data_IF_110944425965
#
_entry.id   IF_110944425965
#
_cell.length_a   1.000
_cell.length_b   1.000
_cell.length_c   1.000
_cell.angle_alpha   90.00
_cell.angle_beta   90.00
_cell.angle_gamma   90.00
#
_symmetry.space_group_name_H-M   'P 1'
#
loop_
_entity.id
_entity.type
_entity.pdbx_description
1 polymer ?
#
# COMPACT_ATOMS: atom_id res chain seq x y z
N UNK A 1 7.04 1.99 -0.44
CA UNK A 1 6.44 3.17 -0.54
C UNK A 1 5.34 3.35 0.34
N UNK A 2 5.88 4.64 1.28
CA UNK A 2 5.08 4.81 2.68
C UNK A 2 3.45 5.11 2.78
N UNK A 3 3.00 5.67 1.40
CA UNK A 3 1.85 5.64 0.67
C UNK A 3 0.57 4.69 1.03
N UNK A 4 1.63 3.25 0.89
CA UNK A 4 1.21 1.96 0.86
C UNK A 4 0.59 1.32 2.22
N UNK A 5 1.63 1.97 3.15
CA UNK A 5 1.60 1.67 4.44
C UNK A 5 0.53 2.31 5.37
N UNK A 6 0.30 3.33 4.95
CA UNK A 6 -1.14 4.28 5.17
C UNK A 6 -2.19 3.75 5.26
N UNK A 7 -2.61 2.90 3.72
CA UNK A 7 -3.58 2.41 3.46
C UNK A 7 -3.42 0.85 3.91
N UNK A 8 -2.67 0.53 4.25
CA UNK A 8 -2.91 -0.85 5.16
C UNK A 8 -3.48 -0.88 6.24
N UNK A 9 -4.48 -1.64 6.62
CA UNK A 9 -5.03 -1.47 8.11
C UNK A 9 -4.44 -2.50 9.32
N UNK A 10 -3.28 -3.45 8.82
CA UNK A 10 -2.13 -4.19 9.89
C UNK A 10 -1.61 -3.45 10.70
N UNK A 11 -0.99 -2.04 9.90
CA UNK A 11 -0.28 -0.99 10.59
C UNK A 11 -0.92 0.09 11.01
N UNK A 12 -2.48 0.51 11.23
CA UNK A 12 -3.27 1.20 11.55
C UNK A 12 -2.72 0.86 13.19
N UNK A 13 -3.16 -0.24 13.70
CA UNK A 13 -3.13 -0.33 15.28
C UNK A 13 -2.12 -0.98 15.82
N UNK A 14 -0.93 -0.19 15.38
CA UNK A 14 0.20 -0.75 15.86
C UNK A 14 1.16 0.52 16.11
N UNK A 15 0.45 2.00 15.81
CA UNK A 15 1.16 2.58 16.07
C UNK A 15 0.70 4.25 17.01
N UNK A 16 1.06 3.86 18.00
CA UNK A 16 0.44 5.04 19.30
C UNK A 16 1.39 6.21 19.14
N UNK A 17 2.56 6.40 18.19
CA UNK A 17 3.54 7.71 17.92
C UNK A 17 3.00 8.39 17.61
N UNK A 18 2.83 9.70 17.98
CA UNK A 18 2.25 10.96 17.23
C UNK A 18 3.11 11.71 16.19
N UNK A 19 5.03 11.11 16.33
CA UNK A 19 5.72 12.03 15.35
C UNK A 19 5.34 10.87 14.58
N UNK A 20 5.50 9.47 14.17
CA UNK A 20 4.73 8.59 13.24
C UNK A 20 3.69 8.78 12.32
N UNK A 21 2.68 9.44 13.16
CA UNK A 21 1.51 9.75 12.66
C UNK A 21 1.90 11.12 11.88
N UNK A 22 2.38 11.98 11.93
CA UNK A 22 2.92 13.42 11.63
C UNK A 22 3.52 13.42 10.63
N UNK A 23 4.23 12.19 10.28
CA UNK A 23 5.43 11.63 9.25
C UNK A 23 4.17 11.56 8.55
N UNK A 24 3.57 10.68 8.92
CA UNK A 24 2.59 9.99 7.32
C UNK A 24 1.80 10.63 6.88
N UNK A 25 1.51 11.47 7.40
CA UNK A 25 0.06 12.73 6.30
C UNK A 25 1.10 13.61 6.22
N UNK A 26 2.04 14.52 6.33
CA UNK A 26 3.37 14.66 5.69
C UNK A 26 3.79 14.28 4.32
N UNK A 27 3.73 12.78 4.19
CA UNK A 27 4.28 12.09 3.33
C UNK A 27 3.31 11.94 2.13
N UNK A 28 2.27 11.33 2.33
CA UNK A 28 0.70 11.23 2.16
C UNK A 28 0.28 12.76 1.05
N UNK A 29 0.43 13.81 2.06
CA UNK A 29 0.27 14.77 1.00
C UNK A 29 1.09 15.22 0.25
N UNK A 30 2.39 15.10 0.31
CA UNK A 30 3.39 15.59 -0.80
C UNK A 30 3.35 14.24 -1.66
N UNK A 31 2.88 12.88 -1.91
CA UNK A 31 2.33 12.21 -2.77
C UNK A 31 1.20 12.10 -3.29
N UNK A 32 0.37 12.64 -2.47
CA UNK A 32 -0.77 12.85 -3.57
C UNK A 32 -0.67 14.60 -3.94
N UNK A 33 -0.22 15.48 -4.00
CA UNK A 33 0.20 16.83 -4.58
C UNK A 33 0.88 16.94 -5.76
N UNK A 34 1.84 15.97 -5.81
CA UNK A 34 2.27 15.89 -6.92
C UNK A 34 2.13 15.05 -8.00
N UNK A 35 0.34 14.25 -7.55
CA UNK A 35 -0.34 12.69 -8.82
C UNK A 35 -1.28 13.46 -9.16
N UNK A 36 -1.87 14.37 -8.09
CA UNK A 36 -3.56 14.85 -8.52
C UNK A 36 -3.75 16.21 -8.52
N UNK A 37 -4.70 16.76 -9.07
CA UNK A 37 -5.48 17.98 -8.55
C UNK A 37 -5.57 18.22 -7.07
N UNK A 38 -5.66 19.69 -6.84
CA UNK A 38 -5.81 20.43 -5.58
C UNK A 38 -6.91 19.71 -5.08
N UNK A 39 -7.86 20.07 -6.16
CA UNK A 39 -9.54 19.40 -5.67
C UNK A 39 -9.54 17.87 -5.15
N UNK A 40 -8.94 17.47 -6.25
CA UNK A 40 -8.54 15.72 -5.93
C UNK A 40 -8.16 15.33 -4.39
N UNK A 41 -6.73 16.06 -4.59
CA UNK A 41 -5.96 15.96 -3.64
C UNK A 41 -6.32 16.34 -1.95
N UNK A 42 -7.39 17.51 -1.63
CA UNK A 42 -7.93 17.51 -0.46
C UNK A 42 -9.35 16.57 -0.04
N UNK A 43 -9.57 16.13 -1.70
CA UNK A 43 -11.02 15.08 -0.95
C UNK A 43 -10.43 13.69 -0.54
N UNK A 44 -9.42 13.23 -1.24
CA UNK A 44 -8.62 12.41 -1.09
C UNK A 44 -7.77 12.05 0.55
N UNK A 45 -7.35 13.69 1.18
CA UNK A 45 -6.96 13.67 2.21
C UNK A 45 -7.84 13.63 3.40
N UNK A 46 -9.87 14.04 3.14
CA UNK A 46 -10.53 14.18 3.74
C UNK A 46 -10.89 12.45 4.23
N UNK A 47 -11.15 11.51 2.86
CA UNK A 47 -11.34 10.79 3.05
C UNK A 47 -10.38 9.47 3.36
N UNK A 48 -9.30 9.92 3.52
CA UNK A 48 -8.31 9.23 4.51
C UNK A 48 -8.56 9.37 5.94
N UNK A 49 -8.53 10.65 6.67
CA UNK A 49 -8.93 11.01 7.82
C UNK A 49 -10.00 10.25 8.17
N UNK A 50 -11.27 9.97 7.69
CA UNK A 50 -12.39 9.40 7.68
C UNK A 50 -12.21 8.12 7.96
N UNK A 51 -11.20 7.42 7.03
CA UNK A 51 -10.52 6.22 7.24
C UNK A 51 -10.19 5.35 8.55
N UNK A 52 -9.12 6.15 9.07
CA UNK A 52 -8.44 6.14 10.04
C UNK A 52 -8.96 6.40 11.47
N UNK A 53 -10.07 7.45 11.23
CA UNK A 53 -11.29 7.15 12.53
C UNK A 53 -12.30 6.32 12.54
N UNK A 54 -12.13 5.37 11.10
CA UNK A 54 -12.94 4.02 11.40
C UNK A 54 -14.29 4.81 11.12
N UNK A 55 -14.79 5.77 10.82
CA UNK A 55 -15.98 6.21 10.09
C UNK A 55 -16.84 6.26 9.29
N UNK A 56 -18.33 6.11 9.47
CA UNK A 56 -18.95 6.15 8.19
C UNK A 56 -18.27 6.44 6.68
N UNK A 57 -18.08 5.70 5.50
CA UNK A 57 -18.52 3.85 5.53
C UNK A 57 -17.71 3.21 6.11
N UNK A 58 -16.27 3.40 6.79
CA UNK A 58 -15.63 2.75 7.39
C UNK A 58 -15.74 1.94 8.43
N UNK A 59 -16.67 1.96 8.75
CA UNK A 59 -16.91 1.19 10.26
C UNK A 59 -17.93 0.11 10.70
N UNK A 60 -17.52 -1.07 9.55
CA UNK A 60 -17.27 -1.97 9.22
C UNK A 60 -16.64 -2.89 10.21
N UNK A 61 -16.95 -2.96 11.06
CA UNK A 61 -15.78 -4.11 12.04
C UNK A 61 -15.69 -5.43 11.47
N UNK A 62 -16.67 -6.15 10.59
CA UNK A 62 -16.45 -7.51 10.09
C UNK A 62 -15.22 -7.34 9.04
N UNK A 63 -15.26 -5.91 8.34
CA UNK A 63 -14.79 -5.89 6.88
C UNK A 63 -13.22 -5.82 7.60
N UNK A 64 -12.77 -4.79 8.85
CA UNK A 64 -12.05 -4.51 9.67
C UNK A 64 -10.73 -6.60 9.99
N UNK A 65 -11.69 -6.73 10.77
CA UNK A 65 -11.49 -8.09 11.37
C UNK A 65 -10.45 -8.87 10.11
N UNK A 66 -11.04 -8.74 9.22
CA UNK A 66 -10.66 -9.89 7.96
C UNK A 66 -9.48 -9.46 7.21
N UNK A 67 -8.96 -8.20 7.86
CA UNK A 67 -7.91 -7.97 7.53
C UNK A 67 -6.53 -8.51 7.23
N UNK A 68 -6.73 -9.49 8.03
CA UNK A 68 -5.85 -10.49 8.68
C UNK A 68 -5.89 -11.70 7.88
N UNK A 69 -7.13 -12.09 7.24
CA UNK A 69 -7.58 -13.29 6.14
C UNK A 69 -7.32 -12.78 4.76
N UNK A 70 -7.78 -11.77 4.55
CA UNK A 70 -7.81 -10.63 2.86
C UNK A 70 -6.77 -10.31 2.38
N UNK A 71 -6.02 -10.38 1.13
CA UNK A 71 -4.79 -9.99 0.89
C UNK A 71 -5.52 -8.56 0.94
N UNK A 72 -4.57 -7.40 0.92
CA UNK A 72 -4.81 -6.06 0.97
C UNK A 72 -5.68 -5.44 -0.43
N UNK A 73 -5.63 -6.00 -1.39
CA UNK A 73 -6.48 -5.63 -2.69
C UNK A 73 -7.82 -5.87 -2.08
N UNK A 74 -8.05 -7.31 -1.95
CA UNK A 74 -9.53 -8.02 -1.84
C UNK A 74 -10.15 -7.12 -0.85
N UNK A 75 -9.39 -6.82 0.54
CA UNK A 75 -10.02 -6.12 1.36
C UNK A 75 -10.18 -4.84 0.86
N UNK A 76 -9.52 -4.13 0.21
CA UNK A 76 -10.33 -2.60 -0.67
C UNK A 76 -11.22 -2.88 -1.13
N UNK A 77 -11.55 -3.84 -2.03
CA UNK A 77 -12.36 -4.35 -3.12
C UNK A 77 -13.90 -4.02 -1.94
N UNK A 78 -13.50 -4.76 -0.59
CA UNK A 78 -14.66 -4.56 0.03
C UNK A 78 -15.57 -3.46 0.85
N UNK A 79 -14.92 -2.38 0.59
CA UNK A 79 -15.04 -1.28 1.09
C UNK A 79 -16.00 -0.20 -0.13
N UNK A 80 -17.28 0.25 -0.08
CA UNK A 80 -17.82 1.20 -0.86
C UNK A 80 -16.83 1.90 -1.97
N UNK A 81 -17.47 2.39 -3.19
CA UNK A 81 -16.05 2.26 -4.02
C UNK A 81 -15.92 4.27 -3.89
N UNK A 82 -15.00 4.61 -3.61
CA UNK A 82 -14.42 5.83 -3.02
C UNK A 82 -13.21 6.44 -4.13
N UNK A 83 -13.04 7.51 -3.69
CA UNK A 83 -11.29 7.71 -4.32
C UNK A 83 -10.13 7.27 -3.62
N UNK A 84 -10.48 7.22 -2.04
CA UNK A 84 -9.44 6.48 -1.51
C UNK A 84 -9.24 4.80 -1.87
N UNK A 85 -10.32 4.44 -1.88
CA UNK A 85 -10.12 2.77 -2.63
C UNK A 85 -9.75 2.30 -3.94
N UNK A 86 -10.36 3.26 -4.86
CA UNK A 86 -9.75 3.25 -5.50
C UNK A 86 -7.73 3.50 -6.48
N UNK A 87 -7.28 4.45 -5.31
CA UNK A 87 -6.18 4.75 -4.75
C UNK A 87 -5.56 3.50 -4.31
N UNK A 88 -6.15 3.49 -3.80
CA UNK A 88 -5.59 2.15 -2.36
C UNK A 88 -5.41 1.01 -3.78
N UNK A 89 -6.07 0.22 -3.95
CA UNK A 89 -6.24 -1.03 -5.35
C UNK A 89 -4.95 -0.60 -6.24
N UNK A 90 -5.02 0.75 -6.57
CA UNK A 90 -3.80 0.98 -7.61
C UNK A 90 -2.43 0.87 -7.27
N UNK A 91 -2.13 1.97 -6.00
CA UNK A 91 -0.95 1.54 -5.50
C UNK A 91 -0.73 0.28 -4.81
N UNK A 92 -1.21 -0.97 -4.51
CA UNK A 92 -1.58 -1.71 -4.01
C UNK A 92 -0.99 -2.93 -5.35
N UNK A 93 -1.97 -2.47 -6.59
CA UNK A 93 -1.31 -3.45 -7.85
C UNK A 93 -0.75 -3.30 -8.29
N UNK A 94 0.15 -1.80 -8.31
CA UNK A 94 1.42 -2.05 -8.58
C UNK A 94 2.75 -2.54 -7.68
N UNK A 95 2.83 -2.28 -6.42
CA UNK A 95 3.57 -3.14 -5.08
C UNK A 95 3.61 -4.59 -5.81
N UNK A 96 1.94 -5.32 -6.25
CA UNK A 96 2.11 -6.87 -6.27
C UNK A 96 2.85 -7.02 -7.70
N UNK A 97 2.84 -6.31 -8.95
CA UNK A 97 3.73 -6.38 -10.03
C UNK A 97 4.80 -6.34 -9.42
N UNK A 98 5.60 -5.21 -8.79
CA UNK A 98 6.62 -4.64 -8.45
C UNK A 98 7.37 -6.21 -7.71
N UNK A 99 7.06 -6.76 -6.99
CA UNK A 99 7.17 -7.65 -5.36
C UNK A 99 7.28 -8.75 -6.73
N UNK A 100 6.58 -9.31 -7.39
CA UNK A 100 6.09 -10.23 -8.43
C UNK A 100 7.68 -10.09 -9.43
N UNK A 101 7.90 -9.00 -10.00
CA UNK A 101 9.20 -8.86 -11.21
C UNK A 101 10.51 -9.06 -10.29
N UNK A 102 10.74 -8.41 -9.29
CA UNK A 102 11.60 -8.68 -8.34
C UNK A 102 11.99 -10.19 -8.27
N UNK A 103 11.48 -10.90 -7.75
CA UNK A 103 11.14 -12.49 -7.59
C UNK A 103 11.03 -12.91 -8.63
N UNK A 104 11.03 -12.65 -9.99
CA UNK A 104 11.30 -13.15 -11.05
C UNK A 104 12.70 -12.82 -11.47
N UNK A 105 13.27 -11.70 -11.26
CA UNK A 105 14.74 -11.44 -11.49
C UNK A 105 15.82 -11.93 -10.32
N UNK A 106 14.84 -12.25 -9.35
CA UNK A 106 15.94 -12.73 -8.23
C UNK A 106 15.99 -14.78 -8.68
N UNK A 107 15.05 -15.42 -8.93
CA UNK A 107 14.97 -16.51 -9.53
C UNK A 107 16.08 -16.81 -11.21
N UNK A 108 15.80 -15.93 -11.92
CA UNK A 108 16.80 -15.88 -13.11
C UNK A 108 17.86 -15.14 -12.97
N UNK A 109 18.39 -14.54 -12.09
CA UNK A 109 19.45 -14.15 -11.54
C UNK A 109 20.57 -15.57 -10.68
N UNK A 110 19.72 -16.61 -10.32
CA UNK A 110 20.62 -17.41 -10.17
C UNK A 110 20.99 -18.24 -11.04
N UNK A 111 20.50 -18.33 -12.52
CA UNK A 111 20.61 -18.91 -13.80
C UNK A 111 22.65 -18.67 -14.12
N UNK A 112 22.67 -16.88 -14.25
CA UNK A 112 23.60 -16.27 -14.45
C UNK A 112 25.42 -16.18 -13.57
N UNK A 113 25.68 -17.86 -12.52
CA UNK A 113 26.41 -17.57 -11.95
C UNK A 113 27.32 -19.13 -12.06
N UNK A 114 27.29 -19.80 -13.13
CA UNK A 114 28.05 -20.45 -13.97
C UNK A 114 29.10 -19.91 -14.43
N UNK A 115 30.15 -19.30 -13.81
CA UNK A 115 31.70 -18.88 -14.42
C UNK A 115 32.11 -20.13 -14.67
N UNK A 116 32.61 -20.55 -15.68
CA UNK A 116 33.52 -21.54 -16.35
C UNK A 116 34.19 -22.56 -15.11
N UNK A 117 34.29 -23.99 -14.98
CA UNK A 117 34.85 -24.71 -14.66
C UNK A 117 36.15 -24.76 -16.09
N UNK A 118 37.17 -23.66 -15.71
CA UNK A 118 38.40 -24.05 -15.85
C UNK A 118 38.75 -25.53 -16.33
N UNK A 119 39.06 -25.52 -17.96
CA UNK A 119 40.05 -26.83 -17.92
C UNK A 119 41.15 -26.75 -17.97
N UNK A 120 41.62 -27.92 -16.71
CA UNK A 120 43.22 -28.03 -17.05
C UNK A 120 43.50 -29.49 -17.78
N UNK A 121 43.75 -29.60 -18.50
CA UNK A 121 44.96 -30.29 -18.94
C UNK A 121 45.60 -30.18 -20.28
#
# INVERSE_FOLDING_TARGET
MMAAYMLDPRFLEKSEDVDIEAIRYTEFTEFKNRRFGQEESVKLFAELVVFHQKNLPYDNETIWLSSSVLSPFIWWQSWPKSELQQLAIKILSILTSSAAAERNFSTFGFIHNKIYIVADE
#
